data_IF_955847482288
#
_entry.id   IF_955847482288
#
_cell.length_a   1.000
_cell.length_b   1.000
_cell.length_c   1.000
_cell.angle_alpha   90.00
_cell.angle_beta   90.00
_cell.angle_gamma   90.00
#
_symmetry.space_group_name_H-M   'P 1'
#
loop_
_entity.id
_entity.type
_entity.pdbx_description
1 polymer ?
#
# COMPACT_ATOMS: atom_id res chain seq x y z
N UNK A 1 -13.37 -4.23 14.95
CA UNK A 1 -12.98 -3.19 14.47
C UNK A 1 -12.98 -4.24 12.60
N UNK A 2 -13.84 -3.62 11.87
CA UNK A 2 -13.32 -4.30 10.58
C UNK A 2 -12.56 -3.71 9.47
N UNK A 3 -11.99 -4.55 8.84
CA UNK A 3 -10.84 -4.62 7.96
C UNK A 3 -11.20 -3.05 6.99
N UNK A 4 -12.31 -4.36 6.68
CA UNK A 4 -12.96 -2.93 5.21
C UNK A 4 -13.31 -2.03 5.80
N UNK A 5 -13.70 -1.41 7.04
CA UNK A 5 -13.82 0.36 7.46
C UNK A 5 -12.50 1.07 7.25
N UNK A 6 -11.46 -0.10 7.84
CA UNK A 6 -10.13 0.57 8.06
C UNK A 6 -9.48 1.35 6.31
N UNK A 7 -9.64 -0.15 5.52
CA UNK A 7 -9.83 0.60 4.22
C UNK A 7 -10.04 1.38 3.15
N UNK A 8 -11.33 1.18 4.13
CA UNK A 8 -12.19 3.02 3.44
C UNK A 8 -11.79 3.84 3.78
N UNK A 9 -11.81 3.84 5.27
CA UNK A 9 -11.20 4.85 5.94
C UNK A 9 -10.54 6.39 5.32
N UNK A 10 -10.87 7.67 5.06
CA UNK A 10 -9.75 8.43 4.80
C UNK A 10 -8.24 9.15 5.97
N UNK A 11 -7.41 8.63 5.37
CA UNK A 11 -5.60 9.01 6.06
C UNK A 11 -4.97 10.39 5.64
N UNK A 12 -4.97 10.96 6.16
CA UNK A 12 -4.25 11.78 6.14
C UNK A 12 -2.29 11.94 6.69
N UNK A 13 -1.78 12.10 4.73
CA UNK A 13 -0.23 11.31 5.04
C UNK A 13 0.73 12.85 6.20
N UNK A 14 0.95 12.53 7.12
CA UNK A 14 2.24 13.12 8.10
C UNK A 14 3.06 13.43 7.59
N UNK A 15 3.83 12.16 6.73
CA UNK A 15 5.22 12.81 6.35
C UNK A 15 5.95 11.11 5.25
N UNK A 16 6.43 11.79 4.22
CA UNK A 16 6.56 10.69 3.34
C UNK A 16 8.09 10.59 3.40
N UNK A 17 8.27 9.62 2.48
CA UNK A 17 9.65 8.97 2.23
C UNK A 17 9.76 9.43 0.51
N UNK A 18 11.69 9.52 0.21
CA UNK A 18 11.79 9.63 -1.26
C UNK A 18 11.46 8.12 -1.65
N UNK A 19 11.48 7.99 -2.68
CA UNK A 19 11.96 6.84 -3.24
C UNK A 19 13.38 6.22 -3.55
N UNK A 20 13.74 5.05 -2.52
CA UNK A 20 14.68 4.78 -2.04
C UNK A 20 15.20 3.25 -3.08
N UNK A 21 16.37 3.17 -3.38
CA UNK A 21 17.31 1.73 -3.54
C UNK A 21 17.81 1.07 -2.48
N UNK A 22 18.17 2.03 -1.34
CA UNK A 22 18.52 1.42 -0.16
C UNK A 22 18.23 0.74 0.88
N UNK A 23 18.77 0.14 1.76
CA UNK A 23 17.70 -0.66 2.21
C UNK A 23 16.64 -0.36 3.59
N UNK A 24 15.75 -0.63 3.52
CA UNK A 24 14.50 -0.26 3.98
C UNK A 24 14.50 -0.29 5.58
N UNK A 25 14.35 0.83 6.26
CA UNK A 25 15.01 0.84 7.74
C UNK A 25 13.50 0.39 8.57
N UNK A 26 13.51 -0.28 9.93
CA UNK A 26 12.25 0.00 10.52
C UNK A 26 11.36 0.65 10.69
N UNK A 27 11.51 2.07 10.85
CA UNK A 27 10.60 3.29 10.88
C UNK A 27 9.68 3.17 9.68
N UNK A 28 9.76 2.69 8.38
CA UNK A 28 9.35 2.55 7.49
C UNK A 28 8.37 1.36 6.77
N UNK A 29 8.96 0.39 7.37
CA UNK A 29 8.17 -0.99 7.62
C UNK A 29 7.84 -1.45 8.83
N UNK A 30 7.16 -1.35 9.88
CA UNK A 30 7.19 -1.67 11.42
C UNK A 30 6.79 -2.79 11.66
N UNK A 31 6.02 -3.98 10.12
CA UNK A 31 6.32 -5.10 10.20
C UNK A 31 7.88 -5.66 10.83
N UNK A 32 8.80 -5.43 10.25
CA UNK A 32 10.67 -5.72 9.93
C UNK A 32 11.21 -4.99 11.45
N UNK A 33 11.42 -5.78 12.50
CA UNK A 33 11.82 -5.19 13.48
C UNK A 33 13.44 -4.70 13.03
N UNK A 34 14.14 -5.30 12.21
CA UNK A 34 15.54 -5.16 11.64
C UNK A 34 15.17 -4.41 9.98
N UNK A 35 15.95 -3.65 9.72
CA UNK A 35 16.25 -3.57 8.00
C UNK A 35 15.94 -4.32 7.23
N UNK A 36 15.46 -3.99 7.01
CA UNK A 36 14.97 -5.39 5.30
C UNK A 36 15.95 -4.74 4.22
N UNK A 37 16.68 -5.88 3.95
CA UNK A 37 17.76 -5.41 2.64
C UNK A 37 16.75 -5.49 1.39
N UNK A 38 16.89 -4.34 0.62
CA UNK A 38 16.35 -3.98 -0.60
C UNK A 38 17.41 -4.50 -1.75
N UNK A 39 17.39 -6.03 -2.42
CA UNK A 39 17.45 -6.84 -3.54
C UNK A 39 17.70 -5.44 -4.69
N UNK A 40 18.93 -6.20 -5.64
CA UNK A 40 19.09 -4.93 -6.87
C UNK A 40 17.81 -4.62 -7.64
N UNK A 41 17.66 -4.17 -8.43
CA UNK A 41 16.24 -3.41 -9.27
C UNK A 41 15.44 -3.06 -8.78
N UNK A 42 14.92 -3.05 -7.22
CA UNK A 42 14.06 -2.58 -6.05
C UNK A 42 14.14 -1.48 -5.92
N UNK A 43 12.63 -0.81 -5.74
CA UNK A 43 13.41 1.00 -4.81
C UNK A 43 11.94 0.68 -4.17
N UNK A 44 11.82 1.72 -3.08
CA UNK A 44 10.70 1.83 -2.09
C UNK A 44 10.30 2.82 -1.83
N UNK A 45 9.13 3.12 -1.45
CA UNK A 45 9.05 4.68 -0.81
C UNK A 45 7.47 4.43 0.34
N UNK A 46 8.07 5.04 1.23
CA UNK A 46 6.66 4.62 2.16
C UNK A 46 5.98 6.35 3.03
N UNK A 47 4.85 5.97 3.16
CA UNK A 47 4.36 7.57 4.11
C UNK A 47 3.53 6.89 5.31
N UNK A 48 3.94 7.83 6.42
CA UNK A 48 3.09 7.79 7.47
C UNK A 48 1.39 8.69 7.34
N UNK A 49 0.32 7.81 7.78
CA UNK A 49 -0.55 9.13 8.09
C UNK A 49 -1.30 8.60 8.99
N UNK A 50 -2.09 9.52 9.55
CA UNK A 50 -3.21 8.98 10.62
C UNK A 50 -5.01 8.94 10.51
N UNK A 51 -5.59 8.63 11.18
CA UNK A 51 -6.81 8.46 11.26
C UNK A 51 -7.56 8.95 12.38
N UNK A 52 -8.90 8.69 12.42
CA UNK A 52 -9.60 8.20 13.94
C UNK A 52 -9.59 6.99 14.62
N UNK A 53 -9.07 6.03 13.43
CA UNK A 53 -9.02 4.44 13.95
C UNK A 53 -7.25 4.08 14.17
N UNK A 54 -6.24 5.57 14.34
CA UNK A 54 -5.12 5.69 14.21
C UNK A 54 -4.11 6.06 13.16
N UNK A 55 -2.86 5.24 13.63
CA UNK A 55 -1.83 6.05 12.55
C UNK A 55 -1.71 4.27 11.95
N UNK A 56 -1.38 4.69 10.19
CA UNK A 56 -0.96 3.59 9.38
C UNK A 56 0.34 4.39 8.76
N UNK A 57 0.73 3.26 8.62
CA UNK A 57 2.23 2.86 7.40
C UNK A 57 1.68 2.74 5.88
N UNK A 58 2.18 2.91 4.90
CA UNK A 58 1.99 2.87 3.83
C UNK A 58 2.97 2.31 3.35
N UNK A 59 3.85 1.22 2.39
CA UNK A 59 5.00 0.97 1.61
C UNK A 59 4.94 0.55 0.02
N UNK A 60 5.03 1.02 -0.27
CA UNK A 60 5.42 0.55 -1.86
C UNK A 60 6.40 -0.24 -1.88
N UNK A 61 7.23 -1.06 -2.62
CA UNK A 61 8.11 -2.10 -3.00
C UNK A 61 8.01 -2.28 -4.70
N UNK A 62 8.40 -1.73 -5.66
CA UNK A 62 8.35 -2.11 -7.02
C UNK A 62 10.15 -2.35 -7.67
N UNK A 63 10.08 -3.46 -8.24
CA UNK A 63 10.63 -3.38 -9.59
C UNK A 63 10.30 -3.49 -10.90
N UNK A 64 10.53 -2.00 -11.54
CA UNK A 64 10.07 -2.09 -12.68
C UNK A 64 10.82 -2.67 -14.12
N UNK A 65 11.92 -3.01 -14.23
CA UNK A 65 12.57 -3.92 -14.95
C UNK A 65 11.55 -5.66 -14.66
N UNK A 66 11.38 -5.83 -13.85
CA UNK A 66 10.73 -7.27 -13.80
C UNK A 66 9.06 -7.00 -13.63
N UNK A 67 8.27 -6.17 -13.62
CA UNK A 67 7.13 -5.68 -13.70
C UNK A 67 6.15 -6.05 -11.85
N UNK A 68 7.05 -5.92 -11.05
CA UNK A 68 6.39 -6.29 -10.28
C UNK A 68 6.61 -5.09 -9.00
N UNK A 69 5.17 -5.25 -8.69
CA UNK A 69 4.59 -3.58 -8.19
C UNK A 69 3.95 -4.30 -6.70
N UNK A 70 4.72 -3.51 -5.64
CA UNK A 70 3.30 -3.95 -4.65
C UNK A 70 3.48 -3.47 -3.12
N UNK A 71 2.14 -2.92 -3.07
CA UNK A 71 2.14 -1.91 -1.60
C UNK A 71 1.36 -2.45 -0.45
N UNK A 72 1.83 -1.65 0.53
CA UNK A 72 1.04 -2.66 2.29
C UNK A 72 0.46 -1.51 2.70
N UNK A 73 -0.28 -1.26 3.28
CA UNK A 73 -1.20 -0.75 4.39
C UNK A 73 -0.97 -0.99 5.43
N UNK A 74 -0.48 -0.59 6.29
CA UNK A 74 -0.19 -1.50 7.68
C UNK A 74 -0.89 -0.08 8.91
N UNK A 75 -1.70 -0.93 9.73
CA UNK A 75 -2.29 0.04 10.93
C UNK A 75 -1.08 -0.30 12.47
N UNK A 76 -0.31 0.40 12.39
CA UNK A 76 0.41 0.71 13.93
C UNK A 76 -0.55 0.66 15.25
N UNK A 77 -1.72 -1.21 15.78
CA UNK A 77 -1.98 -1.08 16.60
C UNK A 77 -1.48 -0.58 17.65
N UNK A 78 -1.42 -0.53 19.47
CA UNK A 78 -0.97 -0.88 20.70
C UNK A 78 -0.16 -2.31 20.41
N UNK A 79 -0.94 -3.02 20.17
CA UNK A 79 -0.15 -4.39 20.31
C UNK A 79 0.44 -4.90 19.51
N UNK A 80 1.19 -4.21 18.81
CA UNK A 80 2.00 -4.18 17.14
C UNK A 80 1.58 -4.02 15.71
N UNK A 81 2.06 -4.15 14.62
CA UNK A 81 1.97 -3.47 13.52
C UNK A 81 0.96 -4.56 13.38
N UNK A 82 -0.30 -4.30 11.95
CA UNK A 82 -1.45 -5.34 11.35
C UNK A 82 -1.36 -4.79 10.00
N UNK A 83 -0.85 -5.71 8.78
CA UNK A 83 -0.95 -5.80 7.91
C UNK A 83 -2.56 -5.40 7.13
N UNK A 84 -2.93 -4.40 6.87
CA UNK A 84 -4.58 -3.96 6.61
C UNK A 84 -4.96 -4.59 5.34
N UNK A 85 -4.21 -4.23 4.37
CA UNK A 85 -4.52 -4.81 3.15
C UNK A 85 -3.13 -5.07 1.93
N UNK A 86 -3.31 -5.01 0.88
CA UNK A 86 -2.18 -5.28 -0.13
C UNK A 86 -2.84 -4.73 -1.82
N UNK A 87 -1.40 -3.81 -2.27
CA UNK A 87 -2.12 -3.74 -3.78
C UNK A 87 -1.05 -3.96 -4.81
N UNK A 88 -1.15 -4.67 -5.44
CA UNK A 88 -0.36 -5.53 -6.26
C UNK A 88 -0.14 -5.80 -7.62
N UNK A 89 0.62 -5.70 -8.55
CA UNK A 89 0.92 -6.20 -10.20
C UNK A 89 1.78 -6.81 -9.86
N UNK A 90 1.83 -7.81 -10.74
CA UNK A 90 2.93 -8.66 -11.57
C UNK A 90 2.46 -8.74 -12.91
N UNK A 91 3.74 -8.72 -13.85
CA UNK A 91 3.58 -8.67 -15.45
C UNK A 91 3.52 -10.03 -15.76
N UNK A 92 4.13 -11.44 -14.85
CA UNK A 92 3.59 -12.59 -15.19
C UNK A 92 2.53 -12.86 -14.57
N UNK A 93 1.18 -12.51 -13.83
CA UNK A 93 0.33 -12.73 -13.88
C UNK A 93 -0.52 -11.52 -13.90
N UNK A 94 -0.83 -11.09 -14.97
CA UNK A 94 -0.95 -9.60 -15.59
C UNK A 94 -2.27 -9.02 -15.02
N UNK A 95 -1.90 -7.76 -14.21
CA UNK A 95 -3.13 -7.00 -13.90
C UNK A 95 -3.71 -6.89 -12.16
N UNK A 96 -3.66 -5.85 -12.14
CA UNK A 96 -3.85 -5.23 -10.86
C UNK A 96 -4.86 -5.84 -9.71
N UNK A 97 -4.73 -6.12 -8.52
CA UNK A 97 -4.79 -7.14 -7.88
C UNK A 97 -4.75 -6.92 -6.61
N UNK A 98 -5.69 -7.15 -5.30
CA UNK A 98 -5.82 -6.09 -3.86
C UNK A 98 -5.57 -7.89 -3.02
N UNK A 99 -5.08 -7.36 -1.86
CA UNK A 99 -5.44 -8.79 -1.00
C UNK A 99 -5.94 -7.82 0.05
N UNK A 100 -6.83 -8.54 0.43
CA UNK A 100 -8.03 -8.11 2.23
C UNK A 100 -8.37 -9.17 2.65
N UNK A 101 -8.15 -9.02 3.82
CA UNK A 101 -9.29 -10.54 5.02
C UNK A 101 -10.37 -8.94 5.29
N UNK A 102 -11.18 -9.50 3.79
CA UNK A 102 -12.57 -8.89 4.21
C UNK A 102 -13.48 -9.46 5.26
N UNK A 103 -13.73 -10.78 5.25
CA UNK A 103 -14.53 -11.78 5.95
C UNK A 103 -13.80 -12.11 7.22
N UNK A 104 -12.74 -11.15 7.66
CA UNK A 104 -12.30 -11.56 9.37
C UNK A 104 -12.81 -10.41 10.03
N UNK A 105 -13.14 -11.03 11.79
CA UNK A 105 -13.41 -10.19 12.59
C UNK A 105 -12.15 -10.21 13.45
N UNK A 106 -11.13 -9.11 13.05
CA UNK A 106 -9.87 -8.28 13.82
C UNK A 106 -8.95 -8.50 13.06
N UNK A 107 -7.70 -7.63 14.17
CA UNK A 107 -6.60 -7.25 13.37
C UNK A 107 -5.62 -7.99 14.17
N UNK A 108 -5.03 -8.96 12.88
CA UNK A 108 -3.77 -9.45 13.05
C UNK A 108 -2.40 -8.72 13.46
N UNK A 109 -2.12 -9.26 14.50
CA UNK A 109 -0.50 -9.03 14.99
C UNK A 109 0.59 -9.78 14.16
N UNK A 110 1.72 -8.88 13.83
CA UNK A 110 2.96 -9.28 13.43
C UNK A 110 2.61 -9.95 11.53
N UNK A 111 4.10 -10.61 11.50
CA UNK A 111 4.17 -10.80 10.54
C UNK A 111 2.89 -12.23 9.70
N UNK A 112 2.09 -12.89 10.59
CA UNK A 112 1.24 -14.06 10.06
C UNK A 112 0.08 -12.85 9.18
N UNK A 113 -0.39 -11.61 9.70
CA UNK A 113 -0.84 -10.79 8.67
C UNK A 113 -1.19 -10.73 7.09
N UNK A 114 0.17 -11.29 6.83
CA UNK A 114 1.00 -11.39 5.09
C UNK A 114 0.40 -12.86 4.68
N UNK A 115 -0.09 -13.69 5.20
CA UNK A 115 -0.01 -14.76 4.42
C UNK A 115 -1.40 -15.45 4.28
N UNK A 116 -2.59 -14.67 4.91
CA UNK A 116 -4.15 -15.27 5.00
C UNK A 116 -4.93 -14.27 3.93
N UNK A 117 -4.52 -13.34 3.15
CA UNK A 117 -5.59 -12.23 2.65
C UNK A 117 -5.80 -12.89 1.55
N UNK A 118 -7.11 -12.37 0.84
CA UNK A 118 -8.27 -13.08 0.29
C UNK A 118 -7.99 -12.07 -1.30
N UNK A 119 -7.62 -12.44 -2.19
CA UNK A 119 -7.19 -11.77 -3.55
C UNK A 119 -8.22 -11.44 -4.13
N UNK A 120 -8.82 -10.31 -4.87
CA UNK A 120 -9.74 -9.82 -5.63
C UNK A 120 -9.17 -8.57 -6.31
N UNK A 121 -9.81 -9.45 -8.21
CA UNK A 121 -10.69 -10.42 -8.65
C UNK A 121 -10.13 -11.65 -8.62
N UNK A 122 -10.53 -12.36 -8.49
CA UNK A 122 -10.16 -13.96 -8.56
C UNK A 122 -9.66 -13.75 -9.62
N UNK A 123 -8.21 -15.41 -9.46
CA UNK A 123 -7.49 -15.50 -10.75
C UNK A 123 -8.55 -16.08 -12.06
N UNK A 124 -8.16 -15.68 -13.23
CA UNK A 124 -8.72 -15.69 -14.45
C UNK A 124 -10.16 -15.28 -14.89
N UNK A 125 -10.70 -14.33 -13.92
CA UNK A 125 -11.94 -13.77 -14.56
C UNK A 125 -12.37 -12.66 -15.30
N UNK A 126 -11.07 -11.50 -15.50
CA UNK A 126 -11.45 -10.89 -16.32
C UNK A 126 -10.02 -10.17 -17.44
N UNK A 127 -10.19 -10.16 -19.05
CA UNK A 127 -9.17 -9.04 -19.44
C UNK A 127 -8.96 -8.26 -18.67
N UNK A 128 -7.69 -7.98 -18.46
CA UNK A 128 -6.82 -7.00 -17.67
C UNK A 128 -6.76 -6.05 -18.43
N UNK A 129 -6.80 -4.94 -18.46
CA UNK A 129 -6.15 -4.02 -18.97
C UNK A 129 -4.90 -4.05 -19.06
N UNK A 130 -3.30 -4.08 -19.40
CA UNK A 130 -2.47 -3.85 -18.93
C UNK A 130 -2.00 -2.30 -19.34
N UNK A 131 -2.01 -1.57 -17.82
CA UNK A 131 -1.54 -0.63 -17.48
C UNK A 131 0.17 -0.98 -17.56
N UNK A 132 0.89 -0.09 -18.43
CA UNK A 132 2.56 0.51 -18.11
C UNK A 132 2.56 1.22 -17.01
N UNK A 133 2.76 0.02 -15.44
CA UNK A 133 3.44 1.20 -14.72
C UNK A 133 4.27 1.70 -14.50
N UNK A 134 4.79 2.74 -13.84
CA UNK A 134 6.04 3.50 -13.19
C UNK A 134 5.60 3.71 -11.56
N UNK A 135 6.74 4.28 -11.39
CA UNK A 135 6.44 4.50 -9.77
C UNK A 135 5.91 5.51 -9.33
N UNK A 136 5.47 6.75 -10.40
CA UNK A 136 4.41 7.75 -9.78
C UNK A 136 3.69 7.08 -9.82
N UNK A 137 2.79 6.30 -11.02
CA UNK A 137 1.40 6.16 -11.39
C UNK A 137 1.11 5.04 -10.15
N UNK A 138 1.96 4.33 -10.18
CA UNK A 138 1.72 2.91 -9.10
C UNK A 138 2.16 3.73 -7.63
N UNK A 139 2.36 4.92 -7.68
CA UNK A 139 2.26 5.48 -5.50
C UNK A 139 1.00 6.32 -6.10
N UNK A 140 0.16 7.06 -6.75
CA UNK A 140 -0.89 7.80 -7.25
C UNK A 140 -2.25 6.53 -6.59
N UNK A 141 -1.54 5.66 -7.46
CA UNK A 141 -3.23 4.62 -7.87
C UNK A 141 -2.85 4.08 -6.12
N UNK A 142 -2.07 3.51 -5.53
CA UNK A 142 -2.01 3.18 -4.24
C UNK A 142 -2.10 3.67 -3.27
N UNK A 143 -2.32 5.17 -3.22
CA UNK A 143 -2.60 6.62 -2.30
C UNK A 143 -4.16 6.24 -2.56
N UNK A 144 -5.10 6.31 -3.50
CA UNK A 144 -6.29 6.78 -3.99
C UNK A 144 -7.05 5.26 -3.33
N UNK A 145 -6.32 3.86 -3.92
CA UNK A 145 -7.14 2.34 -3.13
C UNK A 145 -6.89 2.35 -1.40
N UNK A 146 -5.69 2.95 -1.04
CA UNK A 146 -5.58 3.41 0.25
C UNK A 146 -6.52 4.41 1.10
N UNK A 147 -7.14 5.38 0.71
CA UNK A 147 -7.61 6.19 0.89
C UNK A 147 -6.73 7.22 1.48
N UNK A 148 -5.63 7.50 0.98
CA UNK A 148 -4.59 7.99 1.53
C UNK A 148 -4.67 9.90 1.17
N UNK A 149 -4.39 11.05 1.80
CA UNK A 149 -4.56 12.36 1.22
C UNK A 149 -3.15 12.95 1.89
N UNK A 150 -2.71 13.69 0.88
CA UNK A 150 -1.69 14.43 1.36
C UNK A 150 -2.38 15.74 2.48
N UNK A 151 -1.70 16.46 3.54
CA UNK A 151 -2.29 17.11 4.24
C UNK A 151 -1.84 18.29 4.08
N UNK A 152 -2.75 19.07 3.26
CA UNK A 152 -3.26 20.10 2.06
C UNK A 152 -3.56 21.00 3.20
N UNK A 153 -3.23 21.46 4.01
CA UNK A 153 -3.84 22.67 5.22
C UNK A 153 -5.31 23.80 4.53
N UNK A 154 -4.99 24.23 3.53
CA UNK A 154 -5.38 25.03 2.69
C UNK A 154 -5.66 24.70 1.07
N UNK A 155 -6.87 24.60 1.04
CA UNK A 155 -7.67 24.08 -0.73
C UNK A 155 -6.99 24.49 -1.42
N UNK A 156 -5.93 23.36 -1.77
CA UNK A 156 -5.01 23.34 -3.26
C UNK A 156 -6.14 23.13 -4.00
N UNK A 157 -7.31 24.40 -5.03
CA UNK A 157 -8.22 23.92 -5.82
C UNK A 157 -7.52 22.94 -7.06
N UNK A 158 -8.15 21.74 -6.60
CA UNK A 158 -8.49 20.21 -7.94
C UNK A 158 -9.07 21.38 -9.22
N UNK A 159 -8.28 22.00 -9.74
CA UNK A 159 -8.25 21.82 -11.32
C UNK A 159 -8.34 20.48 -12.22
N UNK A 160 -9.15 20.08 -11.64
CA UNK A 160 -9.47 18.96 -12.82
C UNK A 160 -8.39 18.44 -14.12
N UNK A 161 -7.61 17.28 -13.53
CA UNK A 161 -6.68 16.61 -14.38
C UNK A 161 -8.05 16.28 -14.99
N UNK A 162 -8.51 16.54 -17.04
CA UNK A 162 -9.09 15.89 -17.90
C UNK A 162 -9.38 14.84 -17.73
N UNK A 163 -9.60 13.98 -18.15
CA UNK A 163 -10.44 12.78 -18.55
C UNK A 163 -9.78 12.72 -19.52
N UNK A 164 -9.12 11.79 -19.85
CA UNK A 164 -8.77 10.57 -20.90
C UNK A 164 -9.26 9.47 -20.97
#
# INVERSE_FOLDING_TARGET
MRVRKLITETKVITTTSKWSDKDMPPRWCPINSKTRPIRGGWHWRAAHATSPFGDFTAVAQVNSGRGNWKAVLILNAPNGPSVVARFEHHDSHPGLHVHSHCKRSGIEIGAVGMDGLDRFPPLGNRHRRENAWTEISFWTAMKKFFRMRDDDPEGGNLELFGTF
#
